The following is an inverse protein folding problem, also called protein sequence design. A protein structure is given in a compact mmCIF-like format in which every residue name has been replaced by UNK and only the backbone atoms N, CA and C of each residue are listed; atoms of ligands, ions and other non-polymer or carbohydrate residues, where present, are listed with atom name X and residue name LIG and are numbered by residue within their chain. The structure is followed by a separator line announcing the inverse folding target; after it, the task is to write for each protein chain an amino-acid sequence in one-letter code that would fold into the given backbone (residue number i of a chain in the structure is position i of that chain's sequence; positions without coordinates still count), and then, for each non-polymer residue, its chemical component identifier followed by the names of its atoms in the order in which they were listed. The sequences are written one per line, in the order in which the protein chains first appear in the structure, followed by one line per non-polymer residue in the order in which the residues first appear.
data_IF_799339555930
#
_entry.id   IF_799339555930
#
_cell.length_a   1.000
_cell.length_b   1.000
_cell.length_c   1.000
_cell.angle_alpha   90.00
_cell.angle_beta   90.00
_cell.angle_gamma   90.00
#
_symmetry.space_group_name_H-M   'P 1'
#
loop_
_entity.id
_entity.type
_entity.pdbx_description
1 polymer ?
#
# COMPACT_ATOMS: atom_id res chain seq x y z
N UNK A 1 20.91 15.96 8.61
CA UNK A 1 21.02 16.12 7.24
C UNK A 1 20.49 15.27 6.51
N UNK A 2 19.87 14.20 6.66
CA UNK A 2 18.99 13.12 6.29
C UNK A 2 17.56 13.35 6.04
N UNK A 3 17.03 13.95 6.52
CA UNK A 3 15.52 14.77 6.32
C UNK A 3 14.99 15.03 5.26
N UNK A 4 15.94 16.66 4.69
CA UNK A 4 15.75 16.88 3.41
C UNK A 4 15.62 16.24 2.53
N UNK A 5 16.48 14.85 2.03
CA UNK A 5 16.60 14.17 0.83
C UNK A 5 15.34 13.34 0.98
N UNK A 6 14.66 12.87 1.65
CA UNK A 6 13.47 12.27 1.81
C UNK A 6 11.98 12.88 1.49
N UNK A 7 11.61 13.93 1.79
CA UNK A 7 10.50 14.72 1.76
C UNK A 7 10.61 15.24 0.02
N UNK A 8 11.84 15.65 -0.09
CA UNK A 8 11.95 16.13 -1.61
C UNK A 8 11.50 14.79 -2.67
N UNK A 9 11.90 13.46 -2.37
CA UNK A 9 11.96 12.49 -2.97
C UNK A 9 10.35 12.44 -3.06
N UNK A 10 9.66 12.50 -2.36
CA UNK A 10 8.18 12.06 -1.89
C UNK A 10 7.07 13.18 -2.55
N UNK A 11 7.47 14.59 -2.40
CA UNK A 11 6.61 15.41 -3.36
C UNK A 11 6.69 15.33 -4.50
N UNK A 12 8.08 15.09 -5.01
CA UNK A 12 8.29 14.62 -6.36
C UNK A 12 7.64 13.29 -6.76
N UNK A 13 7.40 12.24 -6.10
CA UNK A 13 7.04 11.10 -6.43
C UNK A 13 5.32 11.55 -6.27
N UNK A 14 4.66 12.48 -5.66
CA UNK A 14 2.92 12.55 -5.45
C UNK A 14 3.07 13.73 -7.10
N UNK A 15 3.51 14.06 -7.60
CA UNK A 15 3.49 14.70 -8.62
C UNK A 15 3.17 14.18 -9.70
N UNK A 16 4.18 12.69 -10.24
CA UNK A 16 4.19 12.45 -11.05
C UNK A 16 3.16 11.29 -10.83
N UNK A 17 2.91 10.89 -9.95
CA UNK A 17 1.38 9.65 -9.44
C UNK A 17 0.49 10.48 -9.80
N UNK A 18 0.39 12.11 -9.81
CA UNK A 18 -1.17 12.53 -9.84
C UNK A 18 -1.11 13.60 -11.66
N UNK A 19 0.10 13.55 -12.21
CA UNK A 19 0.63 13.81 -13.79
C UNK A 19 0.11 12.50 -14.15
N UNK A 20 0.94 11.27 -14.05
CA UNK A 20 0.41 9.94 -14.58
C UNK A 20 -1.19 9.83 -14.55
N UNK A 21 -1.73 9.86 -13.65
CA UNK A 21 -3.13 9.96 -13.77
C UNK A 21 -3.77 10.52 -14.43
N UNK A 22 -3.65 11.86 -14.75
CA UNK A 22 -4.52 12.69 -15.44
C UNK A 22 -3.91 12.40 -16.81
N UNK A 23 -2.79 12.09 -17.52
CA UNK A 23 -2.47 11.93 -18.54
C UNK A 23 -3.10 10.69 -19.18
N UNK A 24 -3.34 9.63 -17.96
CA UNK A 24 -3.68 7.84 -18.51
C UNK A 24 -5.09 8.23 -18.50
N UNK A 25 -5.80 8.83 -17.78
CA UNK A 25 -6.94 8.58 -17.12
C UNK A 25 -7.85 7.75 -16.26
N UNK A 26 -6.40 7.08 -15.17
CA UNK A 26 -7.13 5.93 -14.59
C UNK A 26 -6.48 6.63 -13.23
N UNK A 27 -7.04 5.86 -12.23
CA UNK A 27 -5.93 5.66 -10.85
C UNK A 27 -4.55 5.07 -11.27
N UNK A 28 -3.83 5.90 -10.62
CA UNK A 28 -2.45 5.52 -10.28
C UNK A 28 -1.46 5.22 -8.91
N UNK A 29 -1.10 3.74 -8.91
CA UNK A 29 -0.51 3.79 -7.49
C UNK A 29 1.28 3.25 -7.71
N UNK A 30 2.29 4.41 -6.80
CA UNK A 30 3.41 3.53 -7.02
C UNK A 30 3.41 3.62 -5.43
N UNK A 31 4.12 2.15 -5.13
CA UNK A 31 4.38 1.45 -4.15
C UNK A 31 6.12 1.69 -3.34
N UNK A 32 5.96 1.73 -2.44
CA UNK A 32 7.21 2.31 -1.97
C UNK A 32 7.77 2.07 -0.31
N UNK A 33 8.05 3.16 0.54
CA UNK A 33 8.31 2.73 1.13
C UNK A 33 6.90 3.75 2.20
N UNK A 34 6.51 4.88 1.78
CA UNK A 34 4.87 5.29 1.34
C UNK A 34 4.46 4.59 0.38
N UNK A 35 3.34 4.22 0.55
CA UNK A 35 2.74 4.12 -0.92
C UNK A 35 1.67 5.27 -1.10
N UNK A 36 2.08 5.84 -2.63
CA UNK A 36 0.97 6.79 -3.16
C UNK A 36 -0.12 6.56 -4.14
N UNK A 37 -1.33 6.95 -3.72
CA UNK A 37 -2.23 6.53 -4.94
C UNK A 37 -2.64 7.76 -5.39
N UNK A 38 -3.28 8.22 -6.47
CA UNK A 38 -3.72 9.71 -6.93
C UNK A 38 -5.15 9.08 -8.47
N UNK A 39 -5.75 9.61 -8.06
CA UNK A 39 -6.36 9.79 -9.40
C UNK A 39 -6.57 11.33 -10.41
N UNK A 40 -5.94 12.26 -10.15
CA UNK A 40 -5.23 13.14 -10.91
C UNK A 40 -5.42 14.58 -10.16
N UNK A 41 -6.53 13.92 -8.83
CA UNK A 41 -7.22 15.33 -8.59
C UNK A 41 -6.75 15.35 -7.02
N UNK A 42 -7.32 14.08 -6.28
CA UNK A 42 -6.71 13.46 -5.34
C UNK A 42 -5.82 12.83 -4.81
N UNK A 43 -4.52 12.73 -4.18
CA UNK A 43 -3.73 12.12 -3.25
C UNK A 43 -3.85 11.16 -2.03
N UNK A 44 -3.39 10.51 -1.68
CA UNK A 44 -3.86 9.17 -0.72
C UNK A 44 -1.73 8.79 -0.22
N UNK A 45 -1.21 9.18 0.74
CA UNK A 45 0.26 8.68 1.10
C UNK A 45 -0.45 7.58 2.40
N UNK A 46 0.05 6.63 2.06
CA UNK A 46 0.24 5.02 3.03
C UNK A 46 1.49 4.68 3.57
N UNK A 47 1.50 4.74 4.59
CA UNK A 47 2.23 4.62 5.67
C UNK A 47 2.10 3.14 6.13
N UNK A 48 1.29 2.12 6.12
CA UNK A 48 1.35 0.99 6.07
C UNK A 48 2.20 -0.01 5.61
N UNK A 49 2.45 -1.05 6.37
CA UNK A 49 3.58 -1.96 5.71
C UNK A 49 5.11 -2.31 6.44
N UNK A 50 6.10 -3.19 5.81
CA UNK A 50 6.73 -3.74 6.25
C UNK A 50 8.20 -4.09 5.47
N UNK A 51 9.26 -3.78 6.01
CA UNK A 51 10.66 -4.30 4.85
C UNK A 51 10.46 -5.81 4.36
N UNK A 52 9.86 -6.31 5.06
CA UNK A 52 9.73 -8.38 5.06
C UNK A 52 9.03 -8.55 4.01
N UNK A 53 8.26 -7.10 3.30
CA UNK A 53 7.70 -7.69 2.20
C UNK A 53 8.63 -7.28 0.72
N UNK A 54 9.52 -6.64 0.83
CA UNK A 54 10.80 -6.63 -0.51
C UNK A 54 11.62 -8.02 -0.07
N UNK A 55 11.67 -9.01 0.92
CA UNK A 55 12.49 -10.34 0.77
C UNK A 55 11.75 -11.23 0.30
N UNK A 56 10.13 -11.27 -0.01
CA UNK A 56 9.46 -12.30 -1.04
C UNK A 56 9.48 -12.06 -1.79
N UNK A 57 9.37 -12.65 -3.11
CA UNK A 57 9.18 -12.38 -4.87
C UNK A 57 7.72 -12.38 -4.75
N UNK A 58 7.07 -11.70 -5.78
CA UNK A 58 5.89 -11.90 -5.85
C UNK A 58 4.80 -10.81 -4.43
N UNK A 59 5.24 -10.43 -4.54
CA UNK A 59 4.60 -9.29 -2.93
C UNK A 59 3.74 -8.44 -3.68
N UNK A 60 4.95 -7.60 -4.91
CA UNK A 60 4.16 -6.46 -5.13
C UNK A 60 3.06 -6.99 -6.05
N UNK A 61 3.02 -8.00 -7.06
CA UNK A 61 1.74 -8.93 -7.76
C UNK A 61 0.58 -9.17 -6.55
N UNK A 62 0.96 -9.59 -5.53
CA UNK A 62 0.38 -9.85 -4.30
C UNK A 62 -1.15 -8.39 -4.29
N UNK A 63 -0.21 -7.39 -4.08
CA UNK A 63 -0.53 -5.91 -4.15
C UNK A 63 -1.56 -5.50 -4.74
N UNK A 64 -1.13 -5.72 -6.13
CA UNK A 64 -2.26 -5.80 -7.24
C UNK A 64 -2.67 -6.56 -7.31
N UNK A 65 -3.24 -7.32 -6.87
CA UNK A 65 -4.29 -9.04 -6.27
C UNK A 65 -5.46 -8.26 -5.78
N UNK A 66 -4.63 -7.63 -4.40
CA UNK A 66 -5.79 -7.28 -3.46
C UNK A 66 -6.20 -5.42 -3.69
N UNK A 67 -5.76 -5.00 -4.08
CA UNK A 67 -6.11 -3.79 -4.98
C UNK A 67 -7.50 -3.88 -5.84
N UNK A 68 -7.10 -4.87 -6.87
CA UNK A 68 -8.45 -5.40 -7.66
C UNK A 68 -9.71 -6.14 -7.10
N UNK A 69 -9.22 -7.23 -5.73
CA UNK A 69 -10.10 -7.21 -5.41
C UNK A 69 -11.17 -6.67 -4.65
N UNK A 70 -10.56 -5.22 -4.18
CA UNK A 70 -11.35 -4.04 -3.09
C UNK A 70 -11.73 -3.26 -4.85
N UNK A 71 -11.04 -3.22 -5.63
CA UNK A 71 -11.73 -2.55 -7.25
C UNK A 71 -13.24 -3.07 -7.81
N UNK A 72 -13.25 -4.51 -7.06
CA UNK A 72 -14.55 -5.20 -7.38
C UNK A 72 -15.58 -5.13 -6.71
N UNK A 73 -15.33 -4.18 -5.20
CA UNK A 73 -16.80 -4.54 -5.00
C UNK A 73 -16.74 -2.59 -4.21
N UNK A 74 -15.51 -2.12 -4.45
CA UNK A 74 -15.57 -0.21 -4.62
C UNK A 74 -15.87 -0.13 -5.85
N UNK A 75 -16.75 0.95 -6.27
CA UNK A 75 -17.01 1.48 -7.62
C UNK A 75 -15.73 2.72 -7.62
N UNK A 76 -15.32 3.96 -6.19
CA UNK A 76 -14.68 4.90 -6.82
C UNK A 76 -13.01 3.93 -6.71
N UNK A 77 -12.06 4.14 -8.04
CA UNK A 77 -11.17 3.40 -8.29
C UNK A 77 -10.34 3.93 -7.32
N UNK A 78 -9.90 5.13 -6.99
CA UNK A 78 -9.28 5.70 -5.66
C UNK A 78 -9.06 5.06 -4.56
N UNK A 79 -10.47 5.08 -4.02
CA UNK A 79 -10.41 4.50 -2.60
C UNK A 79 -10.54 2.73 -2.78
N UNK A 80 -10.98 2.49 -3.52
CA UNK A 80 -10.31 1.07 -4.13
C UNK A 80 -8.32 0.72 -3.95
N UNK A 81 -7.84 1.28 -4.18
CA UNK A 81 -6.63 1.41 -4.25
C UNK A 81 -5.98 1.58 -2.84
N UNK A 82 -6.65 2.96 -2.42
CA UNK A 82 -6.03 3.11 -0.90
C UNK A 82 -6.71 2.15 -0.18
N UNK A 83 -7.29 1.43 0.04
CA UNK A 83 -7.70 0.35 1.00
C UNK A 83 -7.41 -0.91 0.45
N UNK A 84 -6.77 -1.33 -0.73
CA UNK A 84 -6.57 -2.35 -1.03
C UNK A 84 -4.44 -2.65 -0.61
N UNK A 85 -4.10 -1.44 -0.55
CA UNK A 85 -2.74 -1.65 -0.56
C UNK A 85 -2.63 -1.16 1.52
N UNK A 86 -3.91 -0.15 2.12
CA UNK A 86 -3.61 -0.33 3.47
C UNK A 86 -3.96 -1.43 3.96
N UNK A 87 -4.64 -2.20 3.41
CA UNK A 87 -5.01 -4.08 4.41
C UNK A 87 -3.91 -4.61 3.50
N UNK A 88 -3.15 -4.71 2.39
CA UNK A 88 -1.90 -5.62 2.37
C UNK A 88 -1.00 -4.89 3.06
N UNK A 89 -0.81 -3.89 3.44
CA UNK A 89 0.01 -2.82 4.10
C UNK A 89 0.16 -3.70 5.64
N UNK A 90 -1.13 -3.20 6.80
CA UNK A 90 -1.41 -3.81 7.50
C UNK A 90 -1.18 -5.65 7.57
N UNK A 91 -1.54 -6.22 6.80
CA UNK A 91 -1.65 -7.74 7.02
C UNK A 91 0.14 -7.84 6.65
N UNK A 92 0.90 -7.18 6.14
CA UNK A 92 2.52 -6.98 6.05
C UNK A 92 3.25 -6.97 7.55
N UNK A 93 2.54 -6.21 7.95
CA UNK A 93 3.13 -5.67 9.32
C UNK A 93 2.68 -6.79 10.54
N UNK A 94 1.71 -7.36 10.64
CA UNK A 94 1.19 -8.45 11.36
C UNK A 94 2.05 -9.92 11.16
N UNK A 95 2.20 -10.10 9.77
CA UNK A 95 3.31 -11.15 9.34
C UNK A 95 4.48 -11.19 9.78
N UNK A 96 5.35 -9.82 9.20
CA UNK A 96 6.54 -9.92 9.71
C UNK A 96 6.86 -9.93 11.64
N UNK A 97 5.16 -9.65 12.26
CA UNK A 97 6.08 -9.76 13.66
C UNK A 97 5.54 -10.89 14.16
N UNK A 98 4.98 -12.02 13.34
CA UNK A 98 4.96 -13.15 14.07
C UNK A 98 6.22 -14.04 13.36
N UNK A 99 6.49 -13.74 12.15
CA UNK A 99 7.34 -14.25 11.18
C UNK A 99 8.83 -14.56 11.78
N UNK A 100 9.34 -13.27 12.37
CA UNK A 100 10.77 -12.36 12.62
C UNK A 100 11.19 -12.30 11.24
N UNK A 101 12.55 -12.30 10.67
CA UNK A 101 13.47 -12.25 10.03
C UNK A 101 13.78 -13.44 9.29
N UNK A 102 12.50 -14.33 8.38
CA UNK A 102 12.17 -15.60 8.20
C UNK A 102 11.50 -15.54 6.65
N UNK A 103 11.94 -14.93 6.41
CA UNK A 103 11.15 -14.37 4.28
C UNK A 103 10.08 -15.90 4.17
N UNK A 104 10.20 -17.56 4.30
CA UNK A 104 9.60 -18.55 4.06
C UNK A 104 8.25 -18.71 4.84
N UNK A 105 8.84 -18.23 6.25
CA UNK A 105 8.06 -18.09 7.29
C UNK A 105 6.79 -16.79 7.07
N UNK A 106 7.49 -15.74 6.74
CA UNK A 106 6.34 -14.25 6.69
C UNK A 106 5.70 -14.19 5.19
N UNK A 107 6.22 -15.43 4.27
CA UNK A 107 5.09 -15.73 2.91
C UNK A 107 4.15 -16.53 3.54
N UNK A 108 3.83 -17.60 4.67
CA UNK A 108 2.63 -18.42 4.80
C UNK A 108 2.21 -17.44 5.79
N UNK A 109 2.74 -16.83 6.94
CA UNK A 109 2.04 -15.81 7.87
C UNK A 109 1.34 -14.41 7.17
N UNK A 110 2.01 -14.40 6.09
CA UNK A 110 1.36 -13.10 5.25
C UNK A 110 -0.30 -13.44 4.61
N UNK A 111 -0.32 -14.93 3.91
CA UNK A 111 -1.73 -15.40 3.82
C UNK A 111 -2.90 -15.83 4.90
N UNK A 112 -1.98 -15.84 5.86
CA UNK A 112 -2.86 -16.35 7.45
C UNK A 112 -3.56 -14.68 7.58
N UNK A 113 -2.36 -13.73 7.48
CA UNK A 113 -2.88 -12.36 8.14
C UNK A 113 -3.74 -11.42 7.24
N UNK A 114 -3.72 -11.89 6.16
CA UNK A 114 -4.59 -11.25 5.09
C UNK A 114 -6.12 -11.88 5.00
N UNK A 115 -6.25 -13.26 5.53
CA UNK A 115 -7.76 -13.80 5.47
C UNK A 115 -7.71 -13.42 6.77
N UNK A 116 -7.16 -12.98 8.19
CA UNK A 116 -7.90 -12.72 9.39
C UNK A 116 -8.02 -11.11 9.59
N UNK A 117 -7.61 -10.19 8.34
CA UNK A 117 -8.20 -8.96 8.67
C UNK A 117 -9.59 -8.86 8.68
N UNK A 118 -9.40 -7.94 9.64
CA UNK A 118 -10.98 -6.92 10.34
C UNK A 118 -10.98 -6.04 10.03
N UNK A 119 -12.72 -5.90 10.06
CA UNK A 119 -12.43 -4.02 9.66
C UNK A 119 -12.03 -3.40 10.99
N UNK A 120 -12.22 -4.02 12.21
CA UNK A 120 -11.59 -2.98 13.49
C UNK A 120 -9.88 -3.19 13.31
N UNK A 121 -9.28 -3.52 12.97
CA UNK A 121 -7.73 -3.81 12.61
C UNK A 121 -7.71 -2.53 11.60
N UNK A 122 -8.25 -2.92 10.25
CA UNK A 122 -8.49 -1.81 9.55
C UNK A 122 -8.55 -0.25 9.84
N UNK A 123 -9.73 -0.08 10.47
CA UNK A 123 -10.12 1.33 11.01
C UNK A 123 -8.88 1.58 12.51
N UNK A 124 -7.91 0.92 12.96
CA UNK A 124 -7.08 0.86 14.07
C UNK A 124 -5.76 1.37 13.18
N UNK A 125 -5.86 1.08 12.35
CA UNK A 125 -3.95 0.38 12.08
C UNK A 125 -4.05 1.38 10.95
N UNK A 126 -4.33 1.76 10.04
CA UNK A 126 -4.94 2.38 8.67
C UNK A 126 -3.83 3.95 9.04
N UNK A 127 -2.62 4.01 8.26
CA UNK A 127 -2.08 5.26 8.80
C UNK A 127 -2.07 5.87 7.07
N UNK A 128 -3.24 6.86 6.71
CA UNK A 128 -3.35 7.36 5.34
C UNK A 128 -3.59 8.94 5.94
N UNK A 129 -2.83 9.73 5.01
CA UNK A 129 -3.22 11.25 4.87
C UNK A 129 -3.47 11.55 3.03
N UNK A 130 -4.75 12.01 3.58
CA UNK A 130 -5.04 12.96 2.04
C UNK A 130 -4.48 14.60 1.84
N UNK A 131 -4.17 13.90 0.50
CA UNK A 131 -3.96 15.71 0.03
C UNK A 131 -4.17 15.98 -1.26
#
# INVERSE_FOLDING_TARGET
MQQTSEEEKEEGAEEVAKEMSKTKGCTTAITGKIDIVSDGTRIALIENGHSMLRTVSGTGCMATTIVAAFAAAEEDRFLAATGGLIAFGIAGEKAAQISGPRPGTFHVCLYDALAELSEEELLSRARVRFI
#
